data_IF_603762084373
#
_entry.id   IF_603762084373
#
_cell.length_a   1.000
_cell.length_b   1.000
_cell.length_c   1.000
_cell.angle_alpha   90.00
_cell.angle_beta   90.00
_cell.angle_gamma   90.00
#
_symmetry.space_group_name_H-M   'P 1'
#
loop_
_entity.id
_entity.type
_entity.pdbx_description
1 polymer ?
#
# COMPACT_ATOMS: atom_id res chain seq x y z
N UNK A 1 -1.63 12.16 -16.38
CA UNK A 1 -1.34 11.01 -15.38
C UNK A 1 -2.31 9.84 -15.95
N UNK A 2 -1.80 8.36 -15.84
CA UNK A 2 -2.54 7.31 -15.83
C UNK A 2 -2.17 6.71 -14.83
N UNK A 3 -3.62 6.34 -14.39
CA UNK A 3 -3.72 5.01 -13.29
C UNK A 3 -3.05 3.59 -13.08
N UNK A 4 -2.58 3.18 -12.29
CA UNK A 4 -2.17 1.51 -12.72
C UNK A 4 -3.42 0.63 -13.78
N UNK A 5 -4.37 0.58 -13.41
CA UNK A 5 -5.44 0.03 -13.73
C UNK A 5 -5.62 0.68 -15.10
N UNK A 6 -5.36 1.51 -15.53
CA UNK A 6 -5.55 2.21 -17.12
C UNK A 6 -4.33 1.96 -17.76
N UNK A 7 -2.86 1.85 -17.38
CA UNK A 7 -1.81 1.08 -17.54
C UNK A 7 -1.59 0.28 -18.34
N UNK A 8 -2.09 -0.80 -17.44
CA UNK A 8 -2.11 -1.91 -17.68
C UNK A 8 -3.21 -2.42 -18.47
N UNK A 9 -4.52 -2.13 -18.72
CA UNK A 9 -5.79 -2.35 -19.19
C UNK A 9 -6.55 -3.86 -18.09
N UNK A 10 -6.36 -3.29 -17.12
CA UNK A 10 -6.98 -3.82 -15.55
C UNK A 10 -8.35 -4.13 -16.09
N UNK A 11 -9.05 -4.51 -15.35
CA UNK A 11 -10.70 -4.84 -15.45
C UNK A 11 -10.71 -4.04 -13.90
N UNK A 12 -10.91 -3.07 -13.16
CA UNK A 12 -11.22 -2.74 -12.19
C UNK A 12 -12.81 -3.59 -11.61
N UNK A 13 -13.19 -4.12 -12.05
CA UNK A 13 -13.96 -4.96 -11.30
C UNK A 13 -14.03 -6.08 -10.73
N UNK A 14 -12.79 -6.56 -11.46
CA UNK A 14 -12.57 -8.19 -11.20
C UNK A 14 -11.64 -7.81 -9.51
N UNK A 15 -12.37 -8.30 -8.45
CA UNK A 15 -12.12 -8.16 -7.10
C UNK A 15 -11.00 -9.58 -6.73
N UNK A 16 -10.01 -8.58 -6.30
CA UNK A 16 -9.22 -9.82 -5.81
C UNK A 16 -8.17 -10.42 -7.09
N UNK A 17 -8.26 -9.67 -8.15
CA UNK A 17 -7.63 -9.89 -9.51
C UNK A 17 -6.04 -9.70 -9.24
N UNK A 18 -5.64 -8.59 -8.91
CA UNK A 18 -4.60 -8.23 -9.04
C UNK A 18 -3.53 -8.12 -7.80
N UNK A 19 -2.01 -7.74 -7.93
CA UNK A 19 -1.45 -8.18 -7.14
C UNK A 19 -0.22 -6.87 -6.86
N UNK A 20 0.60 -6.47 -6.22
CA UNK A 20 1.71 -5.47 -5.75
C UNK A 20 2.77 -6.43 -6.93
N UNK A 21 2.83 -6.67 -6.93
CA UNK A 21 4.15 -7.42 -7.93
C UNK A 21 3.98 -7.48 -9.11
N UNK A 22 2.31 -7.65 -9.67
CA UNK A 22 2.34 -7.02 -10.98
C UNK A 22 2.14 -5.43 -11.18
N UNK A 23 2.34 -4.63 -9.86
CA UNK A 23 1.92 -3.03 -10.08
C UNK A 23 3.61 -2.72 -10.32
N UNK A 24 4.82 -3.67 -9.73
CA UNK A 24 5.89 -3.87 -9.66
C UNK A 24 6.51 -3.93 -11.27
N UNK A 25 6.06 -5.29 -12.07
CA UNK A 25 6.21 -5.28 -12.96
C UNK A 25 5.55 -3.81 -14.27
N UNK A 26 4.64 -3.14 -14.07
CA UNK A 26 4.14 -1.96 -14.70
C UNK A 26 5.77 -1.35 -14.53
N UNK A 27 6.07 -1.09 -13.19
CA UNK A 27 7.42 0.52 -12.97
C UNK A 27 8.44 0.13 -13.41
N UNK A 28 8.73 -1.52 -13.60
CA UNK A 28 9.90 -1.94 -14.49
C UNK A 28 10.06 -1.59 -15.85
N UNK A 29 8.77 -2.08 -16.38
CA UNK A 29 8.26 -1.28 -18.00
C UNK A 29 8.57 -0.05 -18.04
N UNK A 30 8.12 0.57 -17.42
CA UNK A 30 7.84 2.09 -17.33
C UNK A 30 9.33 2.68 -16.83
N UNK A 31 10.61 1.94 -16.51
CA UNK A 31 12.02 2.10 -15.78
C UNK A 31 12.00 3.29 -14.76
N UNK A 32 11.26 3.18 -14.05
CA UNK A 32 11.28 3.92 -12.82
C UNK A 32 12.47 3.31 -11.95
N UNK A 33 12.72 4.40 -10.94
CA UNK A 33 13.98 4.70 -10.31
C UNK A 33 13.95 3.53 -8.98
N UNK A 34 15.13 3.35 -8.70
CA UNK A 34 15.10 2.35 -7.47
C UNK A 34 14.21 3.43 -6.00
N UNK A 35 14.31 4.34 -6.26
CA UNK A 35 13.54 5.38 -5.37
C UNK A 35 12.38 5.60 -5.01
N UNK A 36 12.00 5.20 -6.52
CA UNK A 36 10.35 5.18 -6.70
C UNK A 36 9.82 3.92 -6.05
N UNK A 37 10.76 2.64 -6.72
CA UNK A 37 10.22 1.41 -6.38
C UNK A 37 9.99 1.00 -4.77
N UNK A 38 11.00 2.25 -4.39
CA UNK A 38 11.46 1.79 -2.33
C UNK A 38 10.07 2.36 -1.98
N UNK A 39 9.54 3.49 -2.47
CA UNK A 39 8.16 4.41 -2.09
C UNK A 39 7.00 3.90 -2.01
N UNK A 40 7.41 2.99 -3.14
CA UNK A 40 5.78 2.06 -3.43
C UNK A 40 5.91 0.89 -2.75
N UNK A 41 6.91 0.57 -2.90
CA UNK A 41 7.22 -0.46 -1.49
C UNK A 41 6.65 -0.14 0.16
N UNK A 42 6.88 1.06 0.20
CA UNK A 42 6.88 2.26 0.92
C UNK A 42 5.13 1.97 1.78
N UNK A 43 4.46 2.35 0.30
CA UNK A 43 3.04 2.35 0.53
C UNK A 43 2.55 1.29 0.46
N UNK A 44 2.59 0.15 -0.13
CA UNK A 44 2.18 -1.56 -0.05
C UNK A 44 2.52 -1.81 1.94
N UNK A 45 3.43 -1.14 2.06
CA UNK A 45 3.47 -1.39 3.46
C UNK A 45 2.74 -0.51 4.52
N UNK A 46 2.42 0.31 4.22
CA UNK A 46 1.25 1.00 4.76
C UNK A 46 0.10 1.10 5.08
N UNK A 47 -0.18 0.28 3.60
CA UNK A 47 -1.63 0.06 3.48
C UNK A 47 -1.93 -1.45 4.20
N UNK A 48 -0.56 -2.16 4.38
CA UNK A 48 -0.81 -3.24 5.21
C UNK A 48 -1.24 -2.99 6.98
N UNK A 49 0.08 -1.86 7.38
CA UNK A 49 0.12 -1.74 8.80
C UNK A 49 -1.62 -1.20 9.37
N UNK A 50 -1.65 -0.39 8.26
CA UNK A 50 -2.72 0.34 8.75
C UNK A 50 -4.52 0.30 8.41
N UNK A 51 -4.01 -0.92 7.78
CA UNK A 51 -5.39 -2.20 7.20
C UNK A 51 -5.91 -1.12 6.29
N UNK A 52 -5.20 -0.39 5.11
CA UNK A 52 -5.82 0.52 4.03
C UNK A 52 -6.42 -0.86 2.63
N UNK A 53 -7.50 -1.89 3.29
CA UNK A 53 -7.77 -2.24 2.58
C UNK A 53 -8.64 -2.18 0.99
N UNK A 54 -8.63 -0.60 0.87
CA UNK A 54 -9.45 -0.33 0.04
C UNK A 54 -8.13 0.04 -1.58
N UNK A 55 -7.10 -0.66 -1.30
CA UNK A 55 -6.02 -0.48 -1.90
C UNK A 55 -5.89 -1.26 -3.32
N UNK A 56 -6.71 -0.52 -3.86
CA UNK A 56 -7.10 -0.99 -6.00
C UNK A 56 -6.19 -0.54 -6.91
N UNK A 57 -6.06 -0.96 -8.07
CA UNK A 57 -5.31 -0.36 -9.04
C UNK A 57 -5.33 0.89 -9.23
N UNK A 58 -6.64 1.35 -8.90
CA UNK A 58 -6.78 2.93 -9.14
C UNK A 58 -5.94 3.82 -8.22
N UNK A 59 -5.78 3.69 -7.39
CA UNK A 59 -4.98 4.08 -6.07
C UNK A 59 -3.73 4.56 -6.15
N UNK A 60 -3.40 3.89 -7.19
CA UNK A 60 -1.60 3.75 -7.76
C UNK A 60 -1.76 4.67 -9.34
N UNK A 61 -0.80 5.60 -9.59
CA UNK A 61 -0.88 6.06 -10.52
C UNK A 61 0.24 6.70 -11.26
N UNK A 62 0.93 6.75 -12.51
CA UNK A 62 1.83 7.54 -13.07
C UNK A 62 1.74 8.40 -13.81
N UNK A 63 2.83 9.79 -13.70
CA UNK A 63 2.94 11.04 -14.02
C UNK A 63 3.85 10.65 -15.43
N UNK A 64 3.59 11.57 -16.92
CA UNK A 64 4.34 11.54 -17.83
C UNK A 64 4.63 13.15 -17.69
N UNK A 65 6.48 13.16 -17.40
CA UNK A 65 6.94 14.74 -17.51
C UNK A 65 6.47 15.33 -18.93
N UNK A 66 7.17 16.25 -19.58
CA UNK A 66 7.54 17.10 -20.66
C UNK A 66 8.68 16.13 -21.52
N UNK A 67 9.62 15.94 -20.45
CA UNK A 67 10.58 15.10 -21.15
C UNK A 67 10.57 13.28 -21.54
N UNK A 68 9.16 13.36 -21.39
CA UNK A 68 8.44 11.97 -21.62
C UNK A 68 8.75 10.98 -21.16
N UNK A 69 9.51 11.06 -20.02
CA UNK A 69 9.22 10.08 -18.54
C UNK A 69 8.40 9.84 -17.64
N UNK A 70 7.98 8.89 -17.32
CA UNK A 70 7.25 8.38 -16.41
C UNK A 70 7.67 8.45 -15.16
N UNK A 71 6.76 9.23 -13.93
CA UNK A 71 7.38 8.75 -12.83
C UNK A 71 5.92 8.21 -11.70
N UNK A 72 6.68 7.65 -10.52
CA UNK A 72 5.51 7.50 -9.71
C UNK A 72 4.79 8.72 -9.43
N UNK A 73 3.43 8.89 -9.41
CA UNK A 73 2.87 10.27 -8.48
C UNK A 73 2.80 9.92 -7.13
N UNK A 74 2.82 11.34 -6.70
CA UNK A 74 2.45 11.56 -5.28
C UNK A 74 1.26 10.41 -4.60
N UNK A 75 1.54 10.01 -4.04
CA UNK A 75 0.21 9.10 -2.82
C UNK A 75 -1.17 9.91 -2.85
N UNK A 76 -2.07 9.37 -3.00
CA UNK A 76 -3.47 9.51 -2.66
C UNK A 76 -4.45 8.59 -2.37
N UNK A 77 -5.08 8.83 -1.69
CA UNK A 77 -6.55 7.70 -0.99
C UNK A 77 -5.75 6.64 -0.27
N UNK A 78 -4.85 7.03 0.57
CA UNK A 78 -4.08 6.46 1.53
C UNK A 78 -4.44 6.91 3.01
N UNK A 79 -5.47 5.81 3.90
CA UNK A 79 -6.20 5.69 4.88
C UNK A 79 -6.45 4.73 5.40
N UNK A 80 -7.05 4.64 6.90
CA UNK A 80 -7.89 3.29 7.11
C UNK A 80 -8.81 2.98 6.36
N UNK A 81 -9.01 1.64 6.13
CA UNK A 81 -10.30 1.42 5.01
C UNK A 81 -10.28 -0.10 5.32
N UNK A 82 -11.15 -0.58 6.31
CA UNK A 82 -11.38 -1.91 7.05
C UNK A 82 -12.52 -1.74 7.95
N UNK A 83 -13.39 -3.23 7.22
CA UNK A 83 -14.45 -3.57 7.50
C UNK A 83 -14.71 -5.15 7.78
N UNK A 84 -14.37 -5.52 9.30
CA UNK A 84 -14.40 -6.85 9.82
C UNK A 84 -15.52 -7.51 9.73
N UNK A 85 -16.46 -6.97 9.40
CA UNK A 85 -17.71 -7.33 9.05
C UNK A 85 -18.08 -8.14 7.57
N UNK A 86 -17.06 -8.05 6.88
CA UNK A 86 -17.08 -8.33 5.49
C UNK A 86 -17.40 -7.30 4.51
N UNK A 87 -17.52 -7.96 2.93
CA UNK A 87 -17.51 -6.38 2.03
C UNK A 87 -16.85 -5.96 1.19
N UNK A 88 -16.15 -5.27 0.39
CA UNK A 88 -15.21 -4.50 -0.02
C UNK A 88 -13.65 -4.53 0.55
N UNK A 89 -13.73 -4.05 1.89
CA UNK A 89 -13.01 -3.72 2.51
C UNK A 89 -12.47 -4.64 3.63
N UNK A 90 -12.87 -5.98 3.37
CA UNK A 90 -12.54 -7.12 4.75
C UNK A 90 -11.36 -7.94 4.27
N UNK A 91 -10.51 -7.67 3.02
CA UNK A 91 -9.18 -8.06 2.71
C UNK A 91 -8.95 -7.17 1.87
N UNK A 92 -7.36 -6.89 1.62
CA UNK A 92 -7.05 -5.89 0.80
C UNK A 92 -7.19 -6.43 -1.18
N UNK A 93 -7.37 -5.62 -1.88
CA UNK A 93 -7.94 -5.60 -3.56
C UNK A 93 -6.76 -6.13 -4.22
N UNK A 94 -5.41 -5.85 -3.74
CA UNK A 94 -4.21 -6.12 -4.68
C UNK A 94 -3.66 -7.52 -3.33
N UNK A 95 -3.47 -8.46 -3.84
CA UNK A 95 -2.13 -9.27 -2.92
C UNK A 95 -0.78 -9.41 -2.92
N UNK A 96 -0.31 -9.76 -1.54
CA UNK A 96 1.17 -9.71 -1.41
C UNK A 96 1.85 -11.52 -1.62
N UNK A 97 3.17 -11.28 -2.22
CA UNK A 97 2.90 -12.90 -2.41
C UNK A 97 1.53 -14.11 -2.55
N UNK A 98 0.71 -13.15 -3.13
CA UNK A 98 -0.31 -14.41 -3.58
C UNK A 98 -1.62 -14.36 -2.16
N UNK A 99 -1.32 -13.54 -1.47
CA UNK A 99 -2.29 -13.14 0.07
C UNK A 99 -3.24 -11.60 -0.29
N UNK A 100 -4.32 -11.86 0.03
CA UNK A 100 -4.95 -10.73 0.65
C UNK A 100 -5.36 -10.44 1.60
N UNK A 101 -4.82 -10.94 2.84
CA UNK A 101 -4.76 -11.28 4.33
C UNK A 101 -3.76 -11.99 5.26
N UNK A 102 -4.05 -11.68 6.47
CA UNK A 102 -2.45 -12.35 6.80
C UNK A 102 -1.46 -12.17 6.34
N UNK A 103 -0.99 -10.81 5.51
CA UNK A 103 0.44 -10.72 5.06
C UNK A 103 0.97 -10.61 6.39
N UNK A 104 2.75 -10.91 6.69
CA UNK A 104 2.90 -11.24 7.64
C UNK A 104 4.63 -10.26 7.50
N UNK A 105 5.39 -9.85 8.55
CA UNK A 105 6.32 -9.35 8.17
C UNK A 105 7.14 -10.57 6.96
N UNK A 106 7.38 -11.90 6.73
CA UNK A 106 7.86 -12.18 6.55
C UNK A 106 7.96 -12.82 4.78
N UNK A 107 6.76 -12.33 4.74
CA UNK A 107 5.76 -12.14 3.63
C UNK A 107 6.48 -10.38 2.78
N UNK A 108 6.64 -9.80 3.59
CA UNK A 108 6.96 -8.61 3.02
C UNK A 108 8.59 -8.30 2.48
N UNK A 109 8.98 -8.70 3.27
CA UNK A 109 11.01 -9.41 3.52
C UNK A 109 10.97 -10.24 2.21
N UNK A 110 10.15 -10.91 1.62
CA UNK A 110 10.18 -11.81 0.96
C UNK A 110 9.85 -10.86 -0.03
N UNK A 111 8.41 -10.10 -0.58
CA UNK A 111 8.41 -9.45 -1.63
C UNK A 111 9.55 -8.40 -1.56
N UNK A 112 9.74 -7.52 -0.75
CA UNK A 112 10.97 -6.65 -0.84
C UNK A 112 11.94 -7.44 -1.77
N UNK A 113 12.72 -8.67 -1.08
CA UNK A 113 14.01 -9.08 -2.27
C UNK A 113 13.54 -9.39 -3.56
N UNK A 114 12.00 -10.54 -3.60
CA UNK A 114 12.16 -10.66 -5.02
C UNK A 114 12.09 -8.99 -6.19
N UNK A 115 11.63 -8.16 -4.97
CA UNK A 115 11.59 -6.75 -6.30
C UNK A 115 12.43 -5.98 -6.02
N UNK A 116 13.82 -6.63 -5.59
CA UNK A 116 15.43 -5.33 -5.06
C UNK A 116 15.06 -4.18 -4.42
N UNK A 117 14.08 -4.86 -3.74
CA UNK A 117 13.98 -3.54 -2.66
C UNK A 117 15.07 -3.75 -1.32
N UNK A 118 16.21 -3.34 -0.66
CA UNK A 118 17.29 -3.79 -0.35
C UNK A 118 17.36 -3.53 0.88
N UNK A 119 16.54 -2.59 1.31
CA UNK A 119 16.38 -1.76 2.78
C UNK A 119 14.54 -1.98 2.98
N UNK A 120 14.06 -3.34 2.98
CA UNK A 120 13.05 -3.65 3.05
C UNK A 120 12.52 -3.45 4.52
N UNK A 121 13.60 -3.80 5.34
CA UNK A 121 13.31 -4.55 6.67
C UNK A 121 13.64 -2.79 7.59
N UNK A 122 13.71 -1.89 6.99
CA UNK A 122 14.06 -0.82 7.48
C UNK A 122 12.50 -0.12 7.20
N UNK A 123 12.06 -0.24 6.12
CA UNK A 123 11.24 0.47 5.41
C UNK A 123 10.32 -0.07 6.27
N UNK A 124 10.13 -1.14 6.76
CA UNK A 124 8.57 -1.81 7.58
C UNK A 124 8.89 -1.54 8.74
N UNK A 125 10.12 -1.09 9.35
CA UNK A 125 10.15 -0.41 10.73
C UNK A 125 9.69 1.24 10.67
N UNK A 126 10.17 2.04 10.06
CA UNK A 126 9.90 3.21 9.55
C UNK A 126 8.19 3.46 9.45
N UNK A 127 7.24 2.74 8.82
CA UNK A 127 6.55 2.65 8.71
C UNK A 127 5.65 2.10 10.14
N UNK A 128 5.55 1.13 10.66
CA UNK A 128 5.35 0.76 11.75
C UNK A 128 5.65 1.96 13.02
N UNK A 129 6.59 2.10 13.36
CA UNK A 129 6.91 3.09 14.28
C UNK A 129 6.25 4.56 13.56
N UNK A 130 5.91 4.97 12.88
CA UNK A 130 5.29 6.35 12.07
C UNK A 130 3.53 6.11 12.59
N UNK A 131 3.16 4.75 12.32
CA UNK A 131 1.33 4.65 12.37
C UNK A 131 1.59 4.64 13.88
N UNK A 132 2.48 3.95 14.72
CA UNK A 132 2.01 3.82 16.13
C UNK A 132 1.99 5.24 16.56
N UNK A 133 2.59 6.33 16.40
CA UNK A 133 2.14 7.64 16.60
C UNK A 133 0.90 8.36 16.28
N UNK A 134 0.47 7.36 15.65
CA UNK A 134 -1.27 7.91 14.67
C UNK A 134 -2.24 8.03 15.90
N UNK A 135 -2.59 7.63 16.99
CA UNK A 135 -3.28 7.64 18.23
C UNK A 135 -3.13 9.51 18.44
N UNK A 136 -2.00 9.63 19.08
CA UNK A 136 -1.50 10.54 19.48
C UNK A 136 -1.84 12.55 18.15
N UNK A 137 -2.21 12.00 16.92
CA UNK A 137 -1.93 12.83 16.14
C UNK A 137 -3.47 12.94 15.66
N UNK A 138 -4.05 11.89 15.88
CA UNK A 138 -5.71 11.58 15.95
C UNK A 138 -6.18 12.42 16.75
N UNK A 139 -5.79 12.18 18.00
CA UNK A 139 -6.42 13.45 19.43
C UNK A 139 -6.07 14.40 19.44
N UNK A 140 -5.29 14.86 18.73
CA UNK A 140 -4.86 16.43 18.58
C UNK A 140 -5.99 16.90 17.16
N UNK A 141 -6.22 16.21 16.46
CA UNK A 141 -7.02 16.47 15.07
C UNK A 141 -8.65 16.37 16.09
N UNK A 142 -8.72 15.92 17.26
CA UNK A 142 -9.77 15.74 17.69
C UNK A 142 -11.64 14.41 17.49
N UNK A 143 -10.08 13.56 16.76
CA UNK A 143 -10.70 11.95 16.74
C UNK A 143 -11.22 11.24 18.25
N UNK A 144 -12.48 11.12 18.30
CA UNK A 144 -13.13 10.73 19.51
C UNK A 144 -12.18 8.82 19.94
N UNK A 145 -12.35 9.48 21.49
CA UNK A 145 -11.09 8.39 21.89
C UNK A 145 -11.39 6.85 21.48
N UNK A 146 -12.45 6.31 21.59
CA UNK A 146 -12.99 5.08 21.14
C UNK A 146 -13.04 4.68 19.57
N UNK A 147 -13.29 6.25 18.91
CA UNK A 147 -12.86 5.49 17.69
C UNK A 147 -11.12 5.41 17.54
N UNK A 148 -10.39 6.09 18.05
CA UNK A 148 -8.83 6.40 18.06
C UNK A 148 -8.75 4.58 18.47
N UNK A 149 -8.81 4.18 19.60
CA UNK A 149 -8.94 2.30 20.08
C UNK A 149 -9.61 1.33 19.01
N UNK A 150 -10.43 2.00 18.60
CA UNK A 150 -10.95 0.73 17.39
C UNK A 150 -10.25 0.53 16.19
N UNK A 151 -10.02 1.87 15.64
CA UNK A 151 -8.76 2.29 14.78
C UNK A 151 -7.50 0.74 15.00
N UNK A 152 -6.83 1.55 16.13
CA UNK A 152 -5.05 1.16 16.39
C UNK A 152 -5.86 -0.73 16.90
N UNK A 153 -6.92 -0.64 17.11
CA UNK A 153 -6.98 -2.18 17.69
C UNK A 153 -6.92 -3.35 16.12
N UNK A 154 -7.16 -2.40 15.32
CA UNK A 154 -7.20 -3.77 13.78
C UNK A 154 -6.04 -3.55 13.52
N UNK A 155 -4.76 -1.93 13.89
CA UNK A 155 -3.85 -2.24 12.55
C UNK A 155 -2.50 -2.91 13.27
N UNK A 156 -1.69 -3.38 12.39
CA UNK A 156 -0.64 -4.24 12.11
C UNK A 156 0.65 -3.90 12.76
N UNK A 157 0.71 -3.19 14.18
CA UNK A 157 1.87 -2.53 14.20
C UNK A 157 3.19 -3.47 14.71
N UNK A 158 2.91 -4.49 14.89
CA UNK A 158 3.67 -5.56 15.10
C UNK A 158 4.64 -6.50 13.88
N UNK A 159 4.60 -5.99 12.99
CA UNK A 159 5.09 -6.71 11.86
C UNK A 159 6.61 -6.76 11.78
#
# INVERSE_FOLDING_TARGET
MQTLCAMAHYDFRLLRGYSYEQAFGVMRSLRLSYAEAREMFRRMVFNVVVRNQDDHTKNISFLMGEDGKWRLSPAYDMGYAYNPNGGWTAMHQMSVNGKFDGISRADLLSFASANGVKDGAEVIDQVCDAAAHWPEMAGDCGVPEEMIKGIVGNMQLSL
#
